data_IF_613034358436
#
_entry.id   IF_613034358436
#
_cell.length_a   1.000
_cell.length_b   1.000
_cell.length_c   1.000
_cell.angle_alpha   90.00
_cell.angle_beta   90.00
_cell.angle_gamma   90.00
#
_symmetry.space_group_name_H-M   'P 1'
#
loop_
_entity.id
_entity.type
_entity.pdbx_description
1 polymer ?
#
# COMPACT_ATOMS: atom_id res chain seq x y z
N UNK A 1 15.13 18.24 13.43
CA UNK A 1 13.71 17.48 14.28
C UNK A 1 14.63 16.19 14.27
N UNK A 2 14.86 15.37 13.11
CA UNK A 2 15.37 13.93 12.56
C UNK A 2 16.83 13.95 13.06
N UNK A 3 17.69 15.16 12.76
CA UNK A 3 18.86 15.37 13.14
C UNK A 3 19.58 15.48 15.04
N UNK A 4 18.47 15.86 15.27
CA UNK A 4 18.56 15.85 16.92
C UNK A 4 17.70 15.56 18.22
N UNK A 5 16.96 14.60 17.77
CA UNK A 5 16.44 14.31 19.00
C UNK A 5 16.07 12.74 18.29
N UNK A 6 16.54 11.65 19.62
CA UNK A 6 16.27 10.43 19.50
C UNK A 6 14.68 9.70 18.93
N UNK A 7 14.47 10.34 18.04
CA UNK A 7 13.15 10.19 17.75
C UNK A 7 13.21 10.17 16.47
N UNK A 8 12.38 9.14 15.70
CA UNK A 8 12.20 8.77 14.00
C UNK A 8 10.77 9.23 13.61
N UNK A 9 10.89 10.30 13.76
CA UNK A 9 9.56 10.67 12.78
C UNK A 9 9.19 9.77 11.00
N UNK A 10 8.23 8.92 11.13
CA UNK A 10 8.24 8.20 9.87
C UNK A 10 6.89 8.56 9.07
N UNK A 11 7.10 8.73 7.95
CA UNK A 11 6.40 8.77 6.67
C UNK A 11 6.42 7.12 5.99
N UNK A 12 5.36 6.37 5.95
CA UNK A 12 5.36 5.24 5.74
C UNK A 12 5.53 5.10 4.60
N UNK A 13 5.58 5.78 3.69
CA UNK A 13 5.69 6.31 2.10
C UNK A 13 7.26 6.15 1.61
N UNK A 14 7.36 7.59 2.31
CA UNK A 14 8.71 7.97 1.92
C UNK A 14 9.74 7.57 2.53
N UNK A 15 9.52 6.63 4.12
CA UNK A 15 10.55 5.87 5.05
C UNK A 15 10.18 4.80 4.55
N UNK A 16 9.75 4.24 3.18
CA UNK A 16 9.61 2.39 2.79
C UNK A 16 10.59 1.65 3.25
N UNK A 17 11.70 2.13 3.06
CA UNK A 17 13.11 1.07 3.45
C UNK A 17 12.99 1.10 5.05
N UNK A 18 12.68 1.95 5.53
CA UNK A 18 12.27 1.88 7.41
C UNK A 18 11.34 0.64 8.00
N UNK A 19 10.44 0.55 7.05
CA UNK A 19 8.89 -0.61 7.38
C UNK A 19 8.72 -1.84 6.32
N UNK A 20 10.04 -1.82 5.65
CA UNK A 20 9.61 -2.62 4.61
C UNK A 20 8.84 -2.46 3.70
N UNK A 21 8.34 -1.54 2.89
CA UNK A 21 7.15 -1.31 1.66
C UNK A 21 6.00 -0.85 2.52
N UNK A 22 5.27 -0.73 1.45
CA UNK A 22 3.67 -0.78 1.74
C UNK A 22 2.96 -1.25 2.85
N UNK A 23 2.42 -0.83 4.17
CA UNK A 23 1.85 -1.00 5.30
C UNK A 23 0.20 -0.91 5.37
N UNK A 24 -0.02 -0.88 4.18
CA UNK A 24 -1.47 -0.77 3.56
C UNK A 24 -2.14 -2.81 3.89
N UNK A 25 -3.79 -2.18 3.44
CA UNK A 25 -4.21 -4.11 3.40
C UNK A 25 -4.14 -4.90 4.61
N UNK A 26 -4.04 -4.23 6.02
CA UNK A 26 -4.14 -4.69 7.22
C UNK A 26 -2.27 -5.26 7.52
N UNK A 27 -1.48 -4.83 6.71
CA UNK A 27 -0.42 -5.28 7.14
C UNK A 27 0.38 -4.50 8.44
N UNK A 28 -0.03 -3.42 8.07
CA UNK A 28 0.26 -2.43 9.47
C UNK A 28 -1.04 -1.81 10.05
N UNK A 29 -1.84 -1.50 8.94
CA UNK A 29 -3.15 -0.44 9.25
C UNK A 29 -4.20 -1.18 7.93
N UNK A 30 -5.19 -0.02 8.37
CA UNK A 30 -6.53 -0.34 7.28
C UNK A 30 -7.45 0.79 7.92
N UNK A 31 -8.26 1.77 6.93
CA UNK A 31 -9.14 2.96 6.92
C UNK A 31 -9.98 2.36 6.68
N UNK A 32 -11.33 2.99 8.10
CA UNK A 32 -12.73 2.88 7.91
C UNK A 32 -13.31 4.03 7.66
N UNK A 33 -13.88 4.60 6.65
CA UNK A 33 -14.44 5.68 6.33
C UNK A 33 -15.64 6.09 7.08
N UNK A 34 -16.56 7.43 6.78
CA UNK A 34 -17.46 7.82 7.36
C UNK A 34 -18.52 6.76 7.34
N UNK A 35 -18.66 6.52 6.14
CA UNK A 35 -19.66 5.65 6.17
C UNK A 35 -19.58 3.99 5.96
N UNK A 36 -18.71 3.71 6.98
CA UNK A 36 -18.13 2.25 7.45
C UNK A 36 -17.83 1.49 6.38
N UNK A 37 -17.26 1.97 5.37
CA UNK A 37 -16.45 1.21 3.99
C UNK A 37 -14.85 0.85 5.12
N UNK A 38 -14.58 -0.90 5.23
CA UNK A 38 -13.23 -1.15 5.03
C UNK A 38 -12.23 -1.10 4.38
N UNK A 39 -11.60 0.04 4.01
CA UNK A 39 -10.42 0.60 2.90
C UNK A 39 -9.32 0.32 3.16
N UNK A 40 -8.32 -0.46 2.30
CA UNK A 40 -6.94 -1.19 2.59
C UNK A 40 -5.90 -0.17 3.17
N UNK A 41 -6.18 1.45 2.46
CA UNK A 41 -5.20 2.27 2.61
C UNK A 41 -6.12 4.02 3.09
N UNK A 42 -5.81 4.56 3.46
CA UNK A 42 -6.48 6.11 3.92
C UNK A 42 -6.73 6.96 2.40
N UNK A 43 -6.09 6.48 1.79
CA UNK A 43 -5.81 7.14 0.53
C UNK A 43 -5.88 6.75 -0.94
N UNK A 44 -6.51 5.26 -0.73
CA UNK A 44 -7.14 4.09 -1.79
C UNK A 44 -8.87 4.07 -1.81
N UNK A 45 -9.57 4.52 -1.89
CA UNK A 45 -10.84 4.97 -1.73
C UNK A 45 -11.36 3.16 -2.52
N UNK A 46 -11.21 2.25 -2.20
CA UNK A 46 -12.17 1.19 -2.76
C UNK A 46 -12.32 -0.38 -1.44
N UNK A 47 -13.47 -0.91 -1.51
CA UNK A 47 -13.76 -1.89 -0.81
C UNK A 47 -14.79 -3.12 -1.06
N UNK A 48 -14.52 -3.96 -0.56
CA UNK A 48 -15.70 -5.13 -0.58
C UNK A 48 -16.50 -5.29 0.60
N UNK A 49 -16.16 -4.49 1.71
CA UNK A 49 -16.73 -5.09 3.32
C UNK A 49 -16.94 -3.62 4.20
N UNK A 50 -17.51 -3.47 4.61
CA UNK A 50 -18.58 -2.81 5.49
C UNK A 50 -18.47 -2.89 6.83
N UNK A 51 -18.38 -2.35 7.93
CA UNK A 51 -17.97 -2.73 9.65
C UNK A 51 -19.32 -3.04 9.94
N UNK A 52 -20.56 -2.76 9.19
CA UNK A 52 -22.06 -2.99 9.61
C UNK A 52 -22.19 -4.24 9.99
N UNK A 53 -21.84 -5.05 8.45
CA UNK A 53 -21.92 -6.26 8.30
C UNK A 53 -20.97 -7.22 8.38
N UNK A 54 -19.72 -7.00 8.48
CA UNK A 54 -18.69 -8.22 8.67
C UNK A 54 -17.95 -7.48 9.92
N UNK A 55 -17.36 -8.32 10.52
CA UNK A 55 -15.68 -8.13 11.24
C UNK A 55 -14.86 -7.73 10.91
N UNK A 56 -13.90 -7.18 11.45
CA UNK A 56 -12.66 -6.93 11.43
C UNK A 56 -11.96 -7.85 10.12
N UNK A 57 -12.15 -9.27 11.73
CA UNK A 57 -11.26 -10.87 10.83
C UNK A 57 -11.82 -11.34 9.08
N UNK A 58 -13.35 -11.23 9.49
CA UNK A 58 -14.15 -11.36 7.96
C UNK A 58 -13.46 -10.42 6.93
N UNK A 59 -13.21 -9.46 7.16
CA UNK A 59 -12.37 -8.49 6.57
C UNK A 59 -11.36 -8.75 6.12
N UNK A 60 -10.91 -8.89 6.63
CA UNK A 60 -8.90 -9.25 6.60
C UNK A 60 -8.76 -10.28 5.66
N UNK A 61 -9.92 -11.47 5.50
CA UNK A 61 -10.08 -12.52 5.02
C UNK A 61 -10.73 -12.40 3.60
N UNK A 62 -11.21 -11.03 3.29
CA UNK A 62 -11.99 -10.74 2.00
C UNK A 62 -11.33 -11.03 1.05
N UNK A 63 -11.39 -10.82 -0.51
CA UNK A 63 -10.89 -10.79 -1.90
C UNK A 63 -10.18 -9.42 -1.70
N UNK A 64 -10.26 -8.57 -1.26
CA UNK A 64 -9.64 -7.13 -1.25
C UNK A 64 -8.32 -7.22 -0.30
N UNK A 65 -8.29 -7.59 0.98
CA UNK A 65 -7.27 -7.49 1.91
C UNK A 65 -6.45 -8.59 1.09
N UNK A 66 -7.04 -9.71 1.00
CA UNK A 66 -5.85 -10.99 0.72
C UNK A 66 -5.50 -10.59 -0.57
N UNK A 67 -5.87 -9.51 -1.67
CA UNK A 67 -5.56 -9.41 -3.18
C UNK A 67 -3.91 -8.33 -2.59
N UNK A 68 -4.29 -7.60 -1.67
CA UNK A 68 -2.90 -6.86 -1.11
C UNK A 68 -2.00 -7.75 -0.55
N UNK A 69 -2.41 -8.94 0.51
CA UNK A 69 -1.73 -9.27 1.17
C UNK A 69 -0.62 -10.42 0.16
N UNK A 70 -1.11 -10.95 -0.83
CA UNK A 70 -0.73 -11.85 -2.01
C UNK A 70 1.00 -11.22 -2.62
N UNK A 71 0.12 -9.86 -3.11
CA UNK A 71 0.50 -9.07 -3.88
C UNK A 71 2.35 -8.10 -3.38
N UNK A 72 1.83 -7.96 -2.02
CA UNK A 72 3.25 -7.13 -1.25
C UNK A 72 4.23 -8.31 -1.03
N UNK A 73 5.36 -7.34 -1.34
CA UNK A 73 6.00 -5.80 -2.00
C UNK A 73 5.15 -5.98 -3.25
N UNK A 74 4.84 -4.71 -3.64
CA UNK A 74 4.74 -4.26 -4.81
C UNK A 74 5.57 -3.88 -5.81
N UNK A 75 6.95 -3.49 -4.83
CA UNK A 75 8.75 -3.50 -5.68
C UNK A 75 9.57 -4.14 -4.81
N UNK A 76 10.61 -4.22 -5.01
CA UNK A 76 11.43 -4.90 -4.76
C UNK A 76 12.88 -3.54 -4.22
N UNK A 77 12.71 -2.46 -4.69
CA UNK A 77 13.30 -1.21 -4.05
C UNK A 77 11.89 -0.43 -3.11
N UNK A 78 12.37 -0.16 -1.53
CA UNK A 78 11.26 -0.15 -0.93
C UNK A 78 10.96 1.27 -0.94
N UNK A 79 12.11 2.04 -1.58
CA UNK A 79 11.73 3.40 -1.95
C UNK A 79 10.11 3.54 -3.05
N UNK A 80 9.82 2.39 -3.37
CA UNK A 80 8.47 2.82 -4.50
C UNK A 80 7.43 1.67 -3.75
N UNK A 81 6.95 2.00 -2.53
CA UNK A 81 6.01 1.11 -1.68
C UNK A 81 4.75 0.92 -2.28
N UNK A 82 4.09 1.88 -3.09
CA UNK A 82 2.69 2.37 -3.25
C UNK A 82 2.23 1.89 -4.31
N UNK A 83 1.17 0.84 -4.26
CA UNK A 83 0.69 0.55 -5.26
C UNK A 83 0.19 1.31 -6.59
N UNK A 84 -0.25 2.29 -5.88
CA UNK A 84 -0.44 3.52 -7.09
C UNK A 84 0.51 4.50 -7.46
N UNK A 85 1.02 5.38 -6.56
CA UNK A 85 2.22 6.65 -6.90
C UNK A 85 3.35 5.84 -7.60
N UNK A 86 4.13 4.08 -7.04
CA UNK A 86 5.31 3.74 -7.11
C UNK A 86 5.35 2.79 -8.56
N UNK A 87 3.96 1.82 -8.13
CA UNK A 87 4.08 0.74 -9.56
C UNK A 87 2.62 0.77 -9.82
N UNK A 88 2.15 1.18 -11.07
CA UNK A 88 1.16 1.86 -12.51
C UNK A 88 0.66 0.10 -11.87
N UNK A 89 -0.49 -0.25 -12.86
CA UNK A 89 -1.65 -1.59 -12.95
C UNK A 89 -1.78 -2.11 -11.29
N UNK A 90 -0.95 -1.71 -10.68
CA UNK A 90 -0.74 -3.02 -9.21
C UNK A 90 -1.85 -2.84 -8.66
N UNK A 91 -2.72 -1.64 -7.71
CA UNK A 91 -3.99 -1.19 -7.44
C UNK A 91 -5.01 -1.72 -8.63
N UNK A 92 -5.13 -1.23 -10.08
CA UNK A 92 -6.28 -1.88 -10.65
C UNK A 92 -6.18 -3.49 -10.46
N UNK A 93 -5.14 -4.29 -10.48
CA UNK A 93 -5.25 -5.77 -10.67
C UNK A 93 -5.80 -6.00 -9.30
N UNK A 94 -5.47 -5.30 -8.06
CA UNK A 94 -5.83 -5.99 -6.96
C UNK A 94 -8.00 -5.29 -7.22
N UNK A 95 -8.02 -4.30 -7.38
CA UNK A 95 -9.22 -4.08 -7.53
C UNK A 95 -10.35 -5.01 -8.11
N UNK A 96 -9.86 -5.33 -9.81
CA UNK A 96 -10.64 -6.19 -10.32
C UNK A 96 -10.62 -7.45 -10.17
N UNK A 97 -9.39 -8.16 -9.12
CA UNK A 97 -9.86 -9.18 -9.03
C UNK A 97 -10.41 -9.52 -7.69
N UNK A 98 -10.59 -8.16 -6.69
CA UNK A 98 -11.30 -8.33 -5.51
C UNK A 98 -13.07 -8.23 -5.81
N UNK A 99 -13.01 -7.82 -6.90
CA UNK A 99 -14.68 -6.88 -7.21
C UNK A 99 -14.84 -5.53 -6.44
N UNK A 100 -14.07 -5.12 -5.56
CA UNK A 100 -14.39 -3.96 -4.59
C UNK A 100 -14.53 -2.92 -5.70
N UNK A 101 -15.90 -1.83 -5.40
CA UNK A 101 -15.90 -0.71 -6.03
C UNK A 101 -15.58 0.32 -5.13
N UNK A 102 -15.60 1.68 -5.98
CA UNK A 102 -14.98 2.73 -5.72
C UNK A 102 -16.16 3.24 -4.39
N UNK A 103 -15.36 3.93 -2.97
CA UNK A 103 -15.93 3.97 -1.97
C UNK A 103 -15.43 5.70 -2.06
N UNK A 104 -15.23 6.14 -3.30
CA UNK A 104 -14.72 7.53 -2.81
C UNK A 104 -16.69 8.16 -3.54
N UNK A 105 -17.44 9.06 -2.71
CA UNK A 105 -18.92 9.20 -2.21
C UNK A 105 -18.84 10.53 -3.94
N UNK A 106 -17.91 11.54 -3.57
CA UNK A 106 -17.68 12.71 -4.70
C UNK A 106 -17.43 12.43 -5.51
N UNK A 107 -16.27 11.58 -5.97
CA UNK A 107 -16.04 11.48 -7.49
C UNK A 107 -15.51 10.29 -7.27
N UNK A 108 -16.66 8.95 -7.84
CA UNK A 108 -16.37 7.43 -8.11
C UNK A 108 -15.62 7.91 -9.29
N UNK A 109 -14.52 6.27 -8.91
CA UNK A 109 -13.94 6.43 -10.31
C UNK A 109 -13.13 4.89 -10.71
N UNK A 110 -12.62 4.75 -11.63
CA UNK A 110 -12.14 3.37 -11.34
C UNK A 110 -11.00 3.15 -11.63
N UNK A 111 -10.21 2.12 -10.74
CA UNK A 111 -8.98 1.62 -10.23
C UNK A 111 -7.92 2.11 -11.36
N UNK A 112 -8.11 1.47 -12.15
CA UNK A 112 -6.92 2.14 -13.67
C UNK A 112 -7.34 3.30 -14.06
N UNK A 113 -8.21 4.04 -13.78
CA UNK A 113 -7.92 5.57 -14.32
C UNK A 113 -6.81 6.81 -13.58
N UNK A 114 -7.67 5.75 -11.81
CA UNK A 114 -6.50 6.72 -10.50
C UNK A 114 -5.17 6.19 -10.97
N UNK A 115 -4.78 4.85 -11.12
CA UNK A 115 -3.87 4.52 -11.40
C UNK A 115 -2.78 5.01 -12.93
N UNK A 116 -3.56 5.33 -13.65
CA UNK A 116 -2.81 5.83 -15.06
C UNK A 116 -2.25 7.55 -14.64
N UNK A 117 -3.14 8.44 -14.04
CA UNK A 117 -2.93 9.29 -13.41
C UNK A 117 -1.39 9.78 -13.14
N UNK A 118 -0.54 8.40 -12.42
CA UNK A 118 -0.15 8.58 -11.37
C UNK A 118 1.22 7.89 -12.29
N UNK A 119 0.94 7.26 -13.62
CA UNK A 119 1.97 6.71 -14.50
C UNK A 119 3.49 7.77 -14.76
N UNK A 120 3.34 8.81 -15.49
CA UNK A 120 4.46 9.91 -15.43
C UNK A 120 4.79 9.98 -13.91
N UNK A 121 4.52 10.17 -12.78
CA UNK A 121 4.90 10.38 -12.00
C UNK A 121 5.91 9.21 -11.17
N UNK A 122 5.49 8.28 -11.06
CA UNK A 122 6.11 6.81 -11.16
C UNK A 122 7.53 7.14 -12.39
N UNK A 123 7.27 6.71 -13.24
CA UNK A 123 8.26 7.46 -14.29
C UNK A 123 9.24 7.83 -13.99
N UNK A 124 9.12 9.23 -13.86
CA UNK A 124 9.93 10.06 -13.22
C UNK A 124 10.76 9.81 -11.69
N UNK A 125 10.15 8.74 -10.91
CA UNK A 125 10.67 8.44 -9.48
C UNK A 125 11.59 7.38 -9.72
N UNK A 126 11.20 6.72 -10.38
CA UNK A 126 11.88 5.26 -10.97
C UNK A 126 13.17 5.04 -10.97
N UNK A 127 14.21 6.31 -11.74
CA UNK A 127 15.28 6.52 -11.43
C UNK A 127 16.18 6.96 -10.55
N UNK A 128 15.51 8.03 -10.05
CA UNK A 128 16.26 8.76 -8.71
C UNK A 128 15.62 7.26 -7.80
N UNK A 129 14.85 6.67 -7.09
CA UNK A 129 14.73 6.06 -6.33
C UNK A 129 15.52 4.90 -6.82
N UNK A 130 16.11 4.12 -8.08
CA UNK A 130 17.40 3.42 -7.98
C UNK A 130 18.14 3.54 -7.76
N UNK A 131 18.65 5.22 -8.20
CA UNK A 131 19.50 5.79 -7.32
C UNK A 131 20.04 5.53 -6.22
N UNK A 132 19.41 6.23 -5.09
CA UNK A 132 19.09 6.11 -4.06
C UNK A 132 19.42 4.77 -3.71
N UNK A 133 18.70 4.16 -3.72
CA UNK A 133 18.67 2.22 -3.44
C UNK A 133 19.94 1.67 -3.50
N UNK A 134 20.42 2.13 -4.41
CA UNK A 134 22.03 1.25 -5.17
C UNK A 134 22.80 2.08 -4.20
N UNK A 135 22.71 3.83 -3.31
CA UNK A 135 23.49 3.87 -2.93
C UNK A 135 23.35 3.25 -1.61
N UNK A 136 22.71 2.66 -0.79
CA UNK A 136 22.01 2.82 0.69
C UNK A 136 22.72 1.34 1.09
N UNK A 137 23.74 1.21 2.11
CA UNK A 137 24.87 0.59 2.65
C UNK A 137 23.78 -0.58 3.33
N UNK A 138 22.83 -0.87 3.39
CA UNK A 138 22.14 -1.59 4.25
C UNK A 138 20.60 -1.54 3.34
N UNK A 139 20.23 -2.22 2.00
CA UNK A 139 18.92 -2.50 1.85
C UNK A 139 18.65 -3.65 2.43
N UNK A 140 17.16 -3.04 3.20
CA UNK A 140 16.42 -3.97 3.91
C UNK A 140 15.23 -4.10 3.18
N UNK A 141 14.61 -5.64 2.70
CA UNK A 141 13.40 -6.06 1.82
C UNK A 141 12.24 -5.53 2.67
N UNK A 142 11.34 -6.25 2.25
CA UNK A 142 10.38 -6.47 3.12
C UNK A 142 10.44 -7.49 4.57
N UNK A 143 10.06 -6.31 5.70
CA UNK A 143 10.06 -6.83 7.19
C UNK A 143 8.37 -7.58 7.33
N UNK A 144 8.37 -8.83 6.75
CA UNK A 144 7.29 -9.80 6.94
C UNK A 144 7.11 -9.67 8.74
N UNK A 145 6.08 -9.77 8.58
CA UNK A 145 5.88 -9.88 10.53
C UNK A 145 5.03 -11.72 10.60
N UNK A 146 5.49 -11.65 11.74
CA UNK A 146 4.71 -12.99 12.24
C UNK A 146 5.32 -14.25 11.23
N UNK A 147 4.43 -15.44 11.51
CA UNK A 147 4.71 -17.10 10.82
C UNK A 147 5.73 -16.82 9.38
N UNK A 148 5.27 -15.68 8.75
CA UNK A 148 6.02 -15.73 7.49
C UNK A 148 7.67 -15.15 7.53
N UNK A 149 7.90 -14.64 8.51
CA UNK A 149 9.14 -13.89 8.22
C UNK A 149 10.05 -15.29 8.13
N UNK A 150 9.85 -16.58 7.93
CA UNK A 150 10.75 -17.51 8.24
C UNK A 150 10.62 -18.21 6.75
N UNK A 151 10.71 -17.27 5.70
CA UNK A 151 11.30 -18.34 4.50
C UNK A 151 12.55 -17.24 3.66
N UNK A 152 13.86 -17.18 4.39
CA UNK A 152 14.81 -17.23 3.30
C UNK A 152 15.00 -18.96 2.79
#
# INVERSE_FOLDING_TARGET
FRKTKPIFTMDFWNDGDAVGGCIAGGRGYMHINANGDIEPCAFIHYSDSNIKEKTLLEAYRSPLFMAYRVRQPFNENMLRPCPVLDNPGRLTEIVEVSGAHSTDIMKPEKACDYCNKCVHAAENWAPVADQIWNSLPNKKGVTLTGKMSKKS
#
